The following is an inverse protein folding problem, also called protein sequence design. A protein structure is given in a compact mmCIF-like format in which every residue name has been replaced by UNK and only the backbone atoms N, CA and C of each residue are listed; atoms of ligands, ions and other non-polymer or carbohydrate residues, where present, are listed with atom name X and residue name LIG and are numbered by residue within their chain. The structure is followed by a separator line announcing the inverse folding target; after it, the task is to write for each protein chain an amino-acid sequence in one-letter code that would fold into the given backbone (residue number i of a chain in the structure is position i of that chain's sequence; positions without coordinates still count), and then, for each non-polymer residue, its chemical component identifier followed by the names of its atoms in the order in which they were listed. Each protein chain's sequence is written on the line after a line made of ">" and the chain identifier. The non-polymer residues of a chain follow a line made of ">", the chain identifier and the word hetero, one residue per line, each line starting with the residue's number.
data_IF_982058528015
#
_entry.id   IF_982058528015
#
_cell.length_a   1.000
_cell.length_b   1.000
_cell.length_c   1.000
_cell.angle_alpha   90.00
_cell.angle_beta   90.00
_cell.angle_gamma   90.00
#
_symmetry.space_group_name_H-M   'P 1'
#
loop_
_entity.id
_entity.type
_entity.pdbx_description
1 polymer ?
#
# COMPACT_ATOMS: atom_id res chain seq x y z
N UNK A 1 -23.56 43.21 33.60
CA UNK A 1 -22.51 42.84 33.39
C UNK A 1 -21.72 43.93 32.05
N UNK A 2 -20.62 44.59 31.94
CA UNK A 2 -19.81 45.08 31.33
C UNK A 2 -18.98 44.54 30.43
N UNK A 3 -19.35 44.33 29.03
CA UNK A 3 -18.70 44.09 28.32
C UNK A 3 -17.10 44.37 28.05
N UNK A 4 -15.64 43.45 27.99
CA UNK A 4 -14.23 43.91 27.82
C UNK A 4 -14.44 45.02 25.90
N UNK A 5 -13.61 46.27 26.82
CA UNK A 5 -13.67 46.95 25.53
C UNK A 5 -12.70 46.18 24.97
N UNK A 6 -12.72 45.80 23.67
CA UNK A 6 -11.06 45.36 22.07
C UNK A 6 -10.30 46.86 22.22
N UNK A 7 -10.47 47.33 23.30
CA UNK A 7 -8.87 48.33 23.12
C UNK A 7 -7.72 47.54 23.28
N UNK A 8 -7.49 46.42 24.52
CA UNK A 8 -6.41 45.84 24.85
C UNK A 8 -6.00 44.79 24.11
N UNK A 9 -6.45 44.40 22.69
CA UNK A 9 -6.27 43.25 22.07
C UNK A 9 -5.55 44.05 21.19
N UNK A 10 -5.09 45.38 21.35
CA UNK A 10 -3.97 45.74 20.17
C UNK A 10 -2.74 45.90 20.89
N UNK A 11 -2.25 45.96 22.41
CA UNK A 11 -1.05 45.48 22.99
C UNK A 11 -0.45 44.20 22.66
N UNK A 12 0.71 44.50 21.73
CA UNK A 12 1.71 43.45 21.68
C UNK A 12 1.55 42.32 22.67
N UNK A 13 2.07 42.60 23.68
CA UNK A 13 2.34 41.87 25.00
C UNK A 13 1.40 41.09 25.08
N UNK A 14 -0.14 41.78 25.04
CA UNK A 14 -0.98 40.98 25.53
C UNK A 14 -1.64 39.98 24.12
N UNK A 15 -1.54 39.88 22.96
CA UNK A 15 -1.12 39.52 21.95
C UNK A 15 -0.68 38.32 22.06
N UNK A 16 0.78 38.19 22.41
CA UNK A 16 1.50 37.44 22.72
C UNK A 16 1.25 36.39 23.59
N UNK A 17 1.08 36.69 25.15
CA UNK A 17 0.45 36.18 26.51
C UNK A 17 -0.84 35.47 25.80
N UNK A 18 -1.74 36.51 24.97
CA UNK A 18 -3.03 35.46 24.74
C UNK A 18 -2.81 34.20 23.77
N UNK A 19 -1.53 34.52 22.69
CA UNK A 19 -1.37 33.54 21.92
C UNK A 19 -0.28 32.26 22.50
N UNK A 20 0.52 32.50 23.27
CA UNK A 20 0.62 31.59 24.38
C UNK A 20 -0.11 31.11 25.66
N UNK A 21 -1.05 31.11 25.98
CA UNK A 21 -1.80 31.12 27.06
C UNK A 21 -2.94 30.11 25.92
N UNK A 22 -3.30 30.13 24.45
CA UNK A 22 -4.04 29.63 23.72
C UNK A 22 -3.33 28.90 23.29
N UNK A 23 -2.03 28.90 23.31
CA UNK A 23 -1.11 27.61 22.82
C UNK A 23 -0.89 26.75 23.88
N UNK A 24 -0.59 27.05 25.60
CA UNK A 24 -1.14 26.32 26.54
C UNK A 24 -2.28 25.86 26.58
N UNK A 25 -3.71 26.46 26.87
CA UNK A 25 -4.50 25.66 26.63
C UNK A 25 -5.01 24.75 25.66
N UNK A 26 -4.12 24.70 24.58
CA UNK A 26 -4.58 23.74 23.57
C UNK A 26 -3.70 22.73 23.65
N UNK A 27 -2.86 22.92 24.56
CA UNK A 27 -1.61 21.67 25.33
C UNK A 27 -2.07 21.42 26.01
N UNK A 28 -3.27 22.23 26.90
CA UNK A 28 -4.07 21.29 28.03
C UNK A 28 -5.01 20.60 27.94
N UNK A 29 -5.21 18.99 28.56
CA UNK A 29 -4.59 18.34 29.31
C UNK A 29 -4.77 17.20 30.05
N UNK A 30 -4.32 16.07 29.13
CA UNK A 30 -4.50 14.88 29.04
C UNK A 30 -3.80 13.83 28.63
N UNK A 31 -2.41 14.43 27.79
CA UNK A 31 -1.34 13.80 27.37
C UNK A 31 -0.55 12.69 28.62
N UNK A 32 -1.32 11.73 28.99
CA UNK A 32 -0.30 10.75 29.70
C UNK A 32 1.26 11.48 29.63
N UNK A 33 1.73 11.51 28.86
CA UNK A 33 2.95 11.88 28.61
C UNK A 33 3.58 13.40 29.07
N UNK A 34 3.57 13.61 30.46
CA UNK A 34 3.69 15.15 30.74
C UNK A 34 5.44 15.16 30.86
N UNK A 35 6.53 14.26 30.62
CA UNK A 35 7.60 14.52 29.93
C UNK A 35 8.00 15.70 29.00
N UNK A 36 7.19 15.13 28.06
CA UNK A 36 7.40 15.48 26.36
C UNK A 36 6.81 17.17 26.21
N UNK A 37 7.69 17.45 25.51
CA UNK A 37 7.52 18.77 25.00
C UNK A 37 7.18 18.88 23.41
N UNK A 38 6.59 20.10 22.67
CA UNK A 38 6.49 20.11 21.04
C UNK A 38 8.28 19.61 20.24
N UNK A 39 9.66 20.53 20.76
CA UNK A 39 10.27 20.08 20.60
C UNK A 39 10.83 18.54 20.47
N UNK A 40 11.05 18.25 21.48
CA UNK A 40 11.20 16.68 21.76
C UNK A 40 10.48 15.65 20.91
N UNK A 41 8.41 16.15 20.83
CA UNK A 41 7.64 15.26 20.21
C UNK A 41 8.16 15.58 18.87
N UNK A 42 8.58 16.53 18.35
CA UNK A 42 8.65 16.36 16.52
C UNK A 42 10.43 15.84 16.21
N UNK A 43 10.81 15.85 17.07
CA UNK A 43 12.52 14.91 16.77
C UNK A 43 11.67 13.17 16.77
N UNK A 44 11.49 12.95 17.76
CA UNK A 44 10.76 11.65 17.57
C UNK A 44 9.64 11.48 16.79
N UNK A 45 9.26 12.01 15.98
CA UNK A 45 8.17 11.50 15.06
C UNK A 45 8.88 11.53 14.06
N UNK A 46 10.15 12.68 13.55
CA UNK A 46 10.75 12.26 12.49
C UNK A 46 11.36 11.59 12.79
N UNK A 47 11.54 10.68 13.98
CA UNK A 47 12.24 8.93 14.02
C UNK A 47 11.09 7.83 13.76
N UNK A 48 10.40 8.05 13.89
CA UNK A 48 9.18 6.94 14.01
C UNK A 48 9.76 5.70 12.44
N UNK A 49 9.76 6.98 11.24
CA UNK A 49 10.12 6.15 10.13
C UNK A 49 11.36 5.73 9.70
N UNK A 50 12.47 4.98 11.20
CA UNK A 50 13.99 4.89 10.61
C UNK A 50 14.16 4.29 11.45
N UNK A 51 14.94 3.30 11.64
CA UNK A 51 15.79 2.77 12.82
C UNK A 51 16.94 3.68 13.97
N UNK A 52 16.50 3.80 14.29
CA UNK A 52 17.75 4.69 15.45
C UNK A 52 17.43 4.13 16.46
N UNK A 53 18.70 3.69 17.18
CA UNK A 53 19.06 3.36 18.73
C UNK A 53 18.12 4.21 20.16
N UNK A 54 17.27 3.53 20.67
CA UNK A 54 16.69 4.26 21.12
C UNK A 54 17.61 4.93 22.53
N UNK A 55 18.07 4.71 22.90
CA UNK A 55 19.40 4.70 23.95
C UNK A 55 19.82 6.27 23.58
N UNK A 56 20.82 6.33 22.57
CA UNK A 56 21.31 7.58 21.71
C UNK A 56 20.25 8.72 21.59
N UNK A 57 19.17 8.25 20.77
CA UNK A 57 17.77 9.20 21.45
C UNK A 57 17.63 9.76 22.34
N UNK A 58 17.04 9.19 23.31
CA UNK A 58 17.22 9.33 24.97
C UNK A 58 18.22 9.99 25.45
N UNK A 59 19.26 10.09 24.51
CA UNK A 59 20.35 10.90 25.30
C UNK A 59 20.90 12.32 24.29
N UNK A 60 20.42 12.33 23.41
CA UNK A 60 20.13 13.40 22.58
C UNK A 60 18.75 14.46 23.25
N UNK A 61 17.57 13.78 23.29
CA UNK A 61 16.61 14.06 23.91
C UNK A 61 16.34 15.15 25.33
N UNK A 62 17.33 13.78 26.68
CA UNK A 62 18.17 14.74 27.60
C UNK A 62 18.67 16.31 27.64
N UNK A 63 19.44 16.50 26.14
CA UNK A 63 20.03 17.68 26.31
C UNK A 63 19.34 18.69 25.84
N UNK A 64 17.57 18.84 25.52
CA UNK A 64 16.87 19.45 25.49
C UNK A 64 15.96 19.53 26.48
N UNK A 65 15.46 20.76 26.92
CA UNK A 65 14.48 21.35 27.98
C UNK A 65 13.45 20.32 27.98
N UNK A 66 13.32 20.13 29.54
CA UNK A 66 12.34 19.24 29.69
C UNK A 66 12.68 17.58 30.75
N UNK A 67 11.86 17.19 31.84
CA UNK A 67 12.33 16.62 32.79
C UNK A 67 13.26 15.23 32.07
N UNK A 68 13.37 14.53 32.36
CA UNK A 68 14.42 13.16 32.24
C UNK A 68 13.68 12.26 31.49
N UNK A 69 14.08 11.84 29.96
CA UNK A 69 13.48 10.42 29.80
C UNK A 69 14.14 9.54 30.31
N UNK A 70 13.99 8.40 30.49
CA UNK A 70 14.35 7.01 30.35
C UNK A 70 13.79 6.65 28.95
N UNK A 71 15.06 5.26 29.02
CA UNK A 71 14.79 4.82 28.13
C UNK A 71 13.48 4.03 27.45
N UNK A 72 12.65 3.86 28.46
CA UNK A 72 11.33 3.18 28.47
C UNK A 72 10.39 4.21 27.45
N UNK A 73 10.72 5.61 27.89
CA UNK A 73 9.98 6.54 28.27
C UNK A 73 10.48 7.02 26.21
N UNK A 74 11.03 7.00 25.84
CA UNK A 74 11.48 7.21 24.34
C UNK A 74 10.59 6.27 23.43
N UNK A 75 10.83 4.70 24.03
CA UNK A 75 10.57 3.40 23.19
C UNK A 75 9.13 3.47 23.45
N UNK A 76 8.07 3.77 24.31
CA UNK A 76 7.29 3.59 24.21
C UNK A 76 5.70 5.21 23.67
N UNK A 77 6.63 6.34 23.68
CA UNK A 77 6.25 7.48 22.67
C UNK A 77 7.06 7.06 21.19
N UNK A 78 7.49 6.76 20.79
CA UNK A 78 7.94 5.72 19.69
C UNK A 78 6.89 5.38 19.01
N UNK A 79 6.37 3.77 20.06
CA UNK A 79 5.40 3.10 19.48
C UNK A 79 3.98 3.92 19.41
N UNK A 80 4.12 5.13 20.28
CA UNK A 80 2.32 5.03 20.37
C UNK A 80 2.48 6.46 19.27
N UNK A 81 2.93 7.12 18.78
CA UNK A 81 3.16 7.87 17.15
C UNK A 81 3.08 6.78 16.51
N UNK A 82 3.49 5.72 16.61
CA UNK A 82 3.52 4.76 15.12
C UNK A 82 2.16 4.31 15.13
N UNK A 83 1.31 4.02 16.33
CA UNK A 83 0.22 3.50 16.60
C UNK A 83 -1.13 4.84 15.72
N UNK A 84 -0.85 5.97 16.49
CA UNK A 84 -1.43 7.28 16.10
C UNK A 84 -1.67 7.86 14.83
N UNK A 85 -0.87 7.63 14.11
CA UNK A 85 -0.48 8.10 13.00
C UNK A 85 -1.06 6.97 11.73
N UNK A 86 -0.90 6.02 12.08
CA UNK A 86 -1.13 4.62 10.92
C UNK A 86 0.10 5.21 10.41
N UNK A 87 1.16 5.11 10.35
CA UNK A 87 2.41 5.74 10.07
C UNK A 87 3.16 4.22 9.95
N UNK A 88 3.35 3.60 9.03
CA UNK A 88 4.18 2.12 8.58
C UNK A 88 5.23 2.61 9.62
N UNK A 89 5.72 1.30 10.76
CA UNK A 89 7.27 1.77 11.09
C UNK A 89 8.29 1.19 10.07
N UNK A 90 9.35 1.23 10.36
CA UNK A 90 10.35 0.89 9.65
C UNK A 90 10.63 -0.29 9.38
N UNK A 91 10.16 -0.99 8.06
CA UNK A 91 10.20 -2.44 7.71
C UNK A 91 11.77 -3.08 8.63
N UNK A 92 11.70 -3.70 9.08
CA UNK A 92 12.50 -4.91 10.18
C UNK A 92 13.78 -5.04 9.04
N UNK A 93 13.33 -5.34 8.07
CA UNK A 93 14.36 -5.56 7.02
C UNK A 93 15.27 -4.63 6.68
N UNK A 94 14.92 -3.20 6.73
CA UNK A 94 15.86 -2.10 6.86
C UNK A 94 16.86 -1.67 7.77
N UNK A 95 16.18 -2.17 9.26
CA UNK A 95 17.21 -2.58 10.37
C UNK A 95 18.51 -2.60 10.32
N UNK A 96 19.40 -2.83 9.19
CA UNK A 96 21.12 -3.48 9.59
C UNK A 96 21.65 -2.03 8.78
N UNK A 97 20.79 -1.85 7.77
CA UNK A 97 21.26 -0.64 6.44
C UNK A 97 21.33 0.55 7.49
N UNK A 98 20.26 0.97 8.40
CA UNK A 98 19.90 2.15 9.10
C UNK A 98 20.91 1.76 10.24
N UNK A 99 21.25 0.94 10.79
CA UNK A 99 22.36 0.67 12.31
C UNK A 99 23.40 0.99 11.36
N UNK A 100 24.11 0.55 10.12
CA UNK A 100 24.94 0.48 9.69
C UNK A 100 25.35 2.41 9.31
N UNK A 101 24.25 2.86 8.88
CA UNK A 101 24.64 4.33 8.45
C UNK A 101 24.13 5.32 9.71
N UNK A 102 23.62 4.63 10.72
CA UNK A 102 23.66 5.29 11.88
C UNK A 102 25.36 5.68 12.49
N UNK A 103 25.44 4.21 12.39
CA UNK A 103 26.81 4.23 13.30
C UNK A 103 28.46 4.62 12.68
N UNK A 104 28.13 4.83 11.42
CA UNK A 104 28.84 6.04 10.18
C UNK A 104 28.78 7.18 10.36
N UNK A 105 27.22 8.19 10.49
CA UNK A 105 27.40 8.98 10.57
C UNK A 105 27.69 9.88 12.49
N UNK A 106 26.93 8.74 13.26
CA UNK A 106 27.59 8.87 14.70
C UNK A 106 29.34 9.11 14.77
N UNK A 107 30.00 8.32 14.27
CA UNK A 107 31.68 8.06 14.15
C UNK A 107 31.62 9.61 13.40
N UNK A 108 31.12 10.57 12.36
CA UNK A 108 31.66 11.44 11.89
C UNK A 108 31.49 12.90 12.90
N UNK A 109 30.55 12.40 14.12
CA UNK A 109 29.70 13.37 14.81
C UNK A 109 28.44 14.03 14.33
N UNK A 110 27.82 13.66 13.19
CA UNK A 110 26.92 14.27 12.81
C UNK A 110 25.69 14.36 13.84
N UNK A 111 25.07 15.99 13.56
CA UNK A 111 24.18 15.80 14.72
C UNK A 111 22.80 15.18 14.62
N UNK A 112 22.39 14.49 15.54
CA UNK A 112 20.69 13.70 15.44
C UNK A 112 19.83 13.74 14.87
N UNK A 113 19.37 15.12 14.77
CA UNK A 113 18.46 15.58 13.46
C UNK A 113 18.97 15.54 12.33
N UNK A 114 20.40 15.76 11.89
CA UNK A 114 21.06 15.54 10.81
C UNK A 114 20.77 13.72 9.92
N UNK A 115 21.04 12.75 11.15
CA UNK A 115 21.59 11.57 10.90
C UNK A 115 20.31 10.63 10.43
N UNK A 116 19.08 11.24 11.26
CA UNK A 116 17.25 11.23 11.03
C UNK A 116 17.26 11.32 9.55
N UNK A 117 17.49 12.66 9.32
CA UNK A 117 16.84 12.92 7.96
C UNK A 117 17.99 12.04 6.80
N UNK A 118 19.00 11.20 7.09
CA UNK A 118 19.94 10.76 6.48
C UNK A 118 19.37 9.18 6.21
N UNK A 119 18.97 9.09 7.62
CA UNK A 119 18.16 7.68 7.58
C UNK A 119 16.54 7.48 6.80
N UNK A 120 16.10 8.54 6.79
CA UNK A 120 15.15 8.46 6.09
C UNK A 120 14.83 8.33 4.79
N UNK A 121 15.62 9.05 4.04
CA UNK A 121 15.90 9.18 2.61
C UNK A 121 16.41 7.44 2.41
N UNK A 122 17.14 6.98 3.29
CA UNK A 122 17.27 5.08 3.27
C UNK A 122 16.61 4.62 3.11
N UNK A 123 15.68 4.79 4.29
CA UNK A 123 14.18 3.94 4.07
C UNK A 123 12.87 4.36 2.68
N UNK A 124 12.80 5.72 2.84
CA UNK A 124 12.61 5.83 1.28
C UNK A 124 12.85 5.18 0.08
N UNK A 125 14.11 4.99 -0.66
CA UNK A 125 15.02 4.68 -1.30
C UNK A 125 14.77 3.09 -1.36
N UNK A 126 14.69 2.43 0.09
CA UNK A 126 14.18 0.95 -0.05
C UNK A 126 13.21 0.67 -0.37
N UNK A 127 12.01 1.18 0.18
CA UNK A 127 11.07 0.89 -0.26
C UNK A 127 10.54 0.92 -1.46
N UNK A 128 11.17 1.99 -1.91
CA UNK A 128 11.06 2.19 -3.75
C UNK A 128 11.32 1.21 -4.22
N UNK A 129 12.92 0.79 -3.80
CA UNK A 129 13.54 -0.47 -4.24
C UNK A 129 12.54 -1.41 -4.72
N UNK A 130 11.80 -2.03 -3.42
CA UNK A 130 11.09 -2.86 -3.10
C UNK A 130 9.92 -3.08 -3.70
N UNK A 131 9.26 -1.82 -4.13
CA UNK A 131 7.78 -1.51 -4.44
C UNK A 131 8.22 -2.05 -6.28
N UNK A 132 9.32 -1.30 -6.97
CA UNK A 132 9.43 -1.65 -8.24
C UNK A 132 9.45 -3.52 -8.49
N UNK A 133 10.78 -3.88 -7.34
CA UNK A 133 10.92 -5.53 -7.22
C UNK A 133 9.34 -6.20 -7.36
N UNK A 134 8.37 -6.24 -6.55
CA UNK A 134 7.45 -6.52 -6.42
C UNK A 134 6.16 -6.73 -7.51
N UNK A 135 6.50 -5.19 -7.91
CA UNK A 135 5.59 -5.26 -9.17
C UNK A 135 5.98 -5.69 -10.43
N UNK A 136 7.87 -5.68 -10.67
CA UNK A 136 8.23 -6.46 -12.12
C UNK A 136 7.84 -8.14 -11.85
N UNK A 137 7.90 -8.83 -10.37
CA UNK A 137 7.67 -9.98 -9.94
C UNK A 137 6.42 -10.37 -10.70
N UNK A 138 5.26 -9.61 -9.79
CA UNK A 138 3.80 -9.72 -10.08
C UNK A 138 3.76 -9.39 -11.63
N UNK A 139 4.37 -8.46 -12.44
CA UNK A 139 3.87 -8.99 -13.52
C UNK A 139 4.42 -9.88 -14.47
N UNK A 140 5.70 -10.00 -14.35
CA UNK A 140 6.49 -11.61 -14.44
C UNK A 140 5.11 -12.48 -14.33
N UNK A 141 4.29 -12.74 -13.06
CA UNK A 141 3.92 -14.10 -12.66
C UNK A 141 2.55 -14.16 -13.50
N UNK A 142 1.88 -12.61 -13.57
CA UNK A 142 0.78 -12.64 -14.29
C UNK A 142 0.89 -12.93 -16.43
N UNK A 143 2.16 -12.55 -16.70
CA UNK A 143 2.39 -12.77 -18.28
C UNK A 143 2.91 -14.64 -18.25
N UNK A 144 3.32 -14.86 -17.38
CA UNK A 144 3.34 -16.82 -16.78
C UNK A 144 2.49 -17.43 -17.03
N UNK A 145 1.54 -16.50 -16.14
CA UNK A 145 -0.13 -17.53 -16.13
C UNK A 145 -0.68 -17.41 -16.77
N UNK A 146 -0.36 -16.47 -17.54
CA UNK A 146 -1.59 -15.61 -19.12
C UNK A 146 -0.91 -16.51 -20.08
N UNK A 147 0.64 -16.85 -20.66
CA UNK A 147 1.23 -17.62 -21.77
C UNK A 147 0.95 -18.90 -21.09
N UNK A 148 1.06 -19.69 -19.90
CA UNK A 148 0.58 -21.54 -19.37
C UNK A 148 -0.97 -21.52 -20.04
N UNK A 149 -2.36 -20.73 -19.50
CA UNK A 149 -3.32 -20.56 -19.96
C UNK A 149 -3.51 -20.42 -21.26
N UNK A 150 -2.86 -19.95 -22.42
CA UNK A 150 -2.94 -19.77 -23.54
C UNK A 150 -2.57 -20.63 -24.28
N UNK A 151 -1.41 -21.54 -24.00
CA UNK A 151 -0.44 -22.66 -24.29
C UNK A 151 -1.46 -24.16 -23.86
N UNK A 152 -2.21 -23.98 -22.91
CA UNK A 152 -3.31 -24.70 -22.27
C UNK A 152 -4.21 -25.20 -23.20
N UNK A 153 -4.81 -23.65 -23.57
CA UNK A 153 -6.23 -23.25 -24.99
C UNK A 153 -5.98 -24.30 -26.04
N UNK A 154 -4.20 -23.77 -26.50
CA UNK A 154 -3.75 -24.61 -27.94
C UNK A 154 -3.65 -25.88 -28.02
N UNK A 155 -3.00 -26.31 -26.99
CA UNK A 155 -2.90 -27.66 -26.86
C UNK A 155 -3.72 -28.45 -26.67
N UNK A 156 -5.15 -28.07 -26.89
CA UNK A 156 -6.52 -28.86 -26.99
C UNK A 156 -6.90 -29.98 -25.56
N UNK A 157 -5.65 -29.14 -24.42
CA UNK A 157 -6.46 -29.70 -23.46
C UNK A 157 -7.63 -29.04 -22.80
N UNK A 158 -8.52 -29.37 -21.78
CA UNK A 158 -9.57 -28.66 -20.90
C UNK A 158 -8.95 -27.55 -20.10
N UNK A 159 -9.81 -26.56 -20.06
CA UNK A 159 -9.34 -25.06 -19.61
C UNK A 159 -10.29 -24.40 -19.34
N UNK A 160 -10.26 -23.61 -18.44
CA UNK A 160 -11.14 -22.35 -17.74
C UNK A 160 -11.10 -21.33 -19.08
N UNK A 161 -12.18 -20.25 -19.34
CA UNK A 161 -12.17 -19.17 -19.56
C UNK A 161 -11.13 -18.67 -19.63
N UNK A 162 -10.27 -18.38 -21.23
CA UNK A 162 -8.69 -17.56 -21.31
C UNK A 162 -9.25 -16.69 -22.07
N UNK A 163 -8.95 -15.25 -21.45
CA UNK A 163 -8.81 -14.08 -22.38
C UNK A 163 -7.75 -14.78 -23.96
N UNK A 164 -8.44 -14.01 -25.16
CA UNK A 164 -7.22 -13.93 -26.19
C UNK A 164 -6.16 -12.81 -26.29
N UNK A 165 -5.17 -12.84 -26.83
CA UNK A 165 -4.32 -11.88 -27.69
C UNK A 165 -5.40 -10.92 -28.64
N UNK A 166 -5.06 -9.53 -28.53
CA UNK A 166 -5.84 -8.54 -29.41
C UNK A 166 -7.47 -8.57 -29.70
N UNK A 167 -8.06 -9.68 -29.20
CA UNK A 167 -9.89 -9.31 -29.23
C UNK A 167 -10.32 -9.32 -27.85
N UNK A 168 -11.20 -8.99 -27.38
CA UNK A 168 -12.04 -8.97 -26.60
C UNK A 168 -12.38 -10.19 -26.30
N UNK A 169 -12.21 -11.35 -27.09
CA UNK A 169 -13.12 -12.42 -26.40
C UNK A 169 -12.18 -13.85 -25.51
N UNK A 170 -13.40 -14.57 -24.75
CA UNK A 170 -12.13 -15.51 -24.01
C UNK A 170 -12.85 -17.02 -24.16
N UNK A 171 -12.04 -17.85 -24.24
CA UNK A 171 -12.39 -18.94 -24.92
C UNK A 171 -11.72 -19.87 -23.76
N UNK A 172 -12.88 -21.39 -23.60
CA UNK A 172 -12.88 -22.70 -23.16
C UNK A 172 -12.60 -23.76 -23.66
N UNK A 173 -11.90 -24.62 -23.33
CA UNK A 173 -12.12 -25.99 -23.83
C UNK A 173 -12.61 -26.36 -22.85
N UNK A 174 -13.58 -27.54 -22.86
CA UNK A 174 -14.51 -28.38 -21.84
C UNK A 174 -14.80 -29.58 -23.31
N UNK A 175 -14.43 -31.35 -22.19
CA UNK A 175 -14.61 -32.13 -23.16
C UNK A 175 -13.84 -31.83 -24.80
N UNK A 176 -12.73 -31.51 -24.70
CA UNK A 176 -12.23 -31.24 -26.25
C UNK A 176 -12.51 -30.90 -26.87
N UNK A 177 -13.85 -29.67 -26.86
CA UNK A 177 -14.38 -28.88 -27.70
C UNK A 177 -14.38 -27.10 -27.48
N UNK A 178 -13.68 -26.74 -28.23
CA UNK A 178 -13.42 -24.95 -28.28
C UNK A 178 -14.97 -24.68 -28.41
N UNK A 179 -14.52 -23.37 -27.10
CA UNK A 179 -15.84 -22.46 -27.24
C UNK A 179 -15.18 -21.12 -26.84
N UNK A 180 -15.49 -20.06 -27.89
CA UNK A 180 -15.37 -18.48 -27.57
C UNK A 180 -16.89 -17.53 -27.14
N UNK A 181 -16.43 -17.13 -26.39
CA UNK A 181 -17.53 -16.16 -25.68
C UNK A 181 -17.13 -14.53 -26.16
N UNK A 182 -17.72 -13.86 -26.93
CA UNK A 182 -17.46 -13.01 -27.49
C UNK A 182 -18.40 -11.97 -26.73
N UNK A 183 -18.32 -10.66 -26.56
CA UNK A 183 -19.44 -8.85 -26.25
C UNK A 183 -20.12 -8.61 -27.30
N UNK A 184 -21.35 -8.66 -27.28
CA UNK A 184 -22.42 -8.61 -28.29
C UNK A 184 -22.32 -7.11 -27.93
N UNK A 185 -23.03 -6.15 -28.85
CA UNK A 185 -23.59 -4.73 -28.47
C UNK A 185 -24.03 -4.01 -27.41
N UNK A 186 -25.45 -5.70 -26.74
CA UNK A 186 -26.41 -5.12 -25.91
C UNK A 186 -26.12 -5.46 -24.44
N UNK A 187 -24.38 -5.39 -24.39
CA UNK A 187 -23.57 -5.95 -23.05
C UNK A 187 -24.45 -7.16 -23.06
N UNK A 188 -24.89 -8.28 -23.42
CA UNK A 188 -24.68 -9.78 -23.84
C UNK A 188 -23.51 -10.39 -24.30
N UNK A 189 -23.74 -11.52 -23.95
CA UNK A 189 -22.06 -12.56 -24.50
C UNK A 189 -22.76 -13.34 -24.94
N UNK A 190 -22.10 -13.41 -26.32
CA UNK A 190 -22.50 -14.69 -27.50
C UNK A 190 -21.63 -15.46 -27.33
N UNK A 191 -22.12 -17.24 -27.11
CA UNK A 191 -21.50 -18.02 -27.01
C UNK A 191 -21.25 -18.95 -28.17
N UNK A 192 -20.46 -19.22 -28.71
CA UNK A 192 -19.97 -20.06 -30.07
C UNK A 192 -19.34 -21.07 -29.93
N UNK A 193 -19.81 -22.22 -30.29
CA UNK A 193 -18.42 -23.51 -30.62
C UNK A 193 -17.81 -23.18 -31.59
N UNK A 194 -16.39 -23.02 -32.00
CA UNK A 194 -15.51 -23.10 -32.85
C UNK A 194 -14.31 -23.96 -33.00
N UNK A 195 -14.04 -24.17 -34.51
CA UNK A 195 -12.80 -25.37 -34.69
C UNK A 195 -11.76 -24.68 -34.55
N UNK A 196 -10.95 -23.82 -34.45
CA UNK A 196 -9.78 -22.89 -33.82
C UNK A 196 -9.89 -21.53 -32.88
N UNK A 197 -9.15 -20.99 -32.70
CA UNK A 197 -8.69 -19.81 -31.77
C UNK A 197 -8.54 -18.77 -32.76
N UNK A 198 -8.51 -19.02 -34.25
CA UNK A 198 -8.10 -18.39 -35.37
C UNK A 198 -9.70 -18.06 -36.28
N UNK A 199 -10.89 -19.13 -36.10
CA UNK A 199 -11.91 -19.07 -36.84
C UNK A 199 -12.57 -18.05 -36.48
N UNK A 200 -12.44 -17.04 -37.53
CA UNK A 200 -13.46 -16.18 -37.73
C UNK A 200 -15.04 -16.29 -37.31
N UNK A 201 -15.91 -17.69 -37.83
CA UNK A 201 -17.07 -17.97 -37.58
C UNK A 201 -17.14 -19.21 -36.73
N UNK A 202 -18.26 -19.52 -35.76
CA UNK A 202 -18.73 -20.66 -35.35
C UNK A 202 -19.74 -20.51 -35.17
N UNK A 203 -20.30 -21.87 -34.81
CA UNK A 203 -21.91 -22.24 -33.97
C UNK A 203 -22.63 -21.71 -33.51
N UNK A 204 -23.62 -20.34 -33.27
CA UNK A 204 -24.33 -19.68 -32.12
C UNK A 204 -24.83 -20.60 -31.13
N UNK A 205 -24.33 -21.30 -30.18
CA UNK A 205 -24.88 -21.71 -28.79
C UNK A 205 -26.37 -20.71 -27.98
N UNK A 206 -25.68 -19.47 -27.96
CA UNK A 206 -26.69 -19.03 -27.11
C UNK A 206 -25.72 -17.46 -26.75
N UNK A 207 -27.28 -16.65 -26.09
CA UNK A 207 -26.64 -15.50 -25.39
C UNK A 207 -26.89 -15.37 -24.14
N UNK A 208 -26.21 -14.79 -23.61
CA UNK A 208 -26.03 -14.47 -22.06
C UNK A 208 -25.88 -13.25 -20.89
N UNK A 209 -25.93 -13.14 -20.12
CA UNK A 209 -25.60 -12.05 -19.14
C UNK A 209 -24.58 -11.72 -18.55
N UNK A 210 -24.34 -13.38 -18.27
CA UNK A 210 -22.73 -13.05 -17.30
C UNK A 210 -22.68 -14.66 -17.64
N UNK A 211 -20.88 -14.41 -17.36
CA UNK A 211 -19.99 -15.33 -18.09
C UNK A 211 -20.33 -16.55 -17.44
N UNK A 212 -20.95 -16.27 -16.07
CA UNK A 212 -21.53 -17.41 -15.61
C UNK A 212 -22.24 -18.30 -15.56
N UNK A 213 -23.39 -17.71 -16.62
CA UNK A 213 -24.24 -18.05 -17.19
C UNK A 213 -24.04 -19.12 -18.25
N UNK A 214 -22.87 -18.92 -19.24
CA UNK A 214 -22.53 -19.61 -20.19
C UNK A 214 -21.42 -20.45 -19.94
N UNK A 215 -20.65 -20.00 -18.67
CA UNK A 215 -20.09 -21.38 -17.99
C UNK A 215 -20.72 -23.27 -17.78
N UNK A 216 -22.31 -22.78 -17.19
CA UNK A 216 -23.17 -23.69 -17.07
C UNK A 216 -23.86 -23.87 -18.26
N UNK A 217 -23.70 -23.36 -19.44
CA UNK A 217 -24.62 -24.08 -20.83
C UNK A 217 -23.51 -24.72 -21.46
N UNK A 218 -21.90 -24.24 -21.11
CA UNK A 218 -20.90 -25.23 -22.12
C UNK A 218 -20.83 -26.44 -20.76
N UNK A 219 -20.96 -26.63 -19.94
CA UNK A 219 -20.82 -28.00 -18.95
C UNK A 219 -22.28 -28.88 -19.39
N UNK A 220 -23.50 -28.08 -19.28
CA UNK A 220 -24.44 -29.01 -20.23
C UNK A 220 -23.83 -29.41 -21.92
N UNK A 221 -23.97 -28.41 -22.89
CA UNK A 221 -23.78 -28.59 -24.33
C UNK A 221 -21.97 -29.43 -24.44
N UNK A 222 -21.33 -29.71 -23.55
CA UNK A 222 -19.96 -30.14 -24.12
C UNK A 222 -20.21 -31.88 -23.98
N UNK A 223 -21.02 -32.12 -23.23
CA UNK A 223 -21.49 -33.73 -23.26
C UNK A 223 -22.44 -34.22 -23.61
N UNK A 224 -23.16 -33.42 -24.45
CA UNK A 224 -24.29 -33.21 -25.52
C UNK A 224 -23.47 -33.74 -26.65
N UNK A 225 -23.90 -35.46 -27.07
CA UNK A 225 -23.71 -35.56 -28.14
C UNK A 225 -24.13 -35.00 -29.22
N UNK A 226 -23.66 -34.56 -29.96
CA UNK A 226 -23.82 -33.97 -31.73
C UNK A 226 -23.88 -35.06 -32.34
N UNK A 227 -24.91 -35.78 -32.67
CA UNK A 227 -24.54 -36.69 -33.91
C UNK A 227 -24.57 -35.29 -35.30
N UNK A 228 -23.28 -36.03 -35.61
CA UNK A 228 -22.94 -34.97 -36.62
C UNK A 228 -23.82 -35.30 -37.94
N UNK A 229 -24.46 -34.58 -38.11
CA UNK A 229 -25.38 -34.61 -39.76
C UNK A 229 -24.60 -34.74 -40.98
#
# INVERSE_FOLDING_TARGET
>A
MKSPSLRHIKDPYVVIKLAQDIVKKLDRGNSAWTKWNGPREQLVKSAIACWVPAADLRDHLNRMEGPALSTSDVEQRLRAFAEERYSDFARDEFRPGCLAIYEAEKADGTEMPAIIGVLQEHVEREEERLRVEQEARYQELKRREQAAAENRLLSGADCKWTPWPKTKDVYCRVSGRLFRLSPGPDKRLDLYEVESVEAAGGELMGRYLKRGDATKAVELIAYQHTARR
#
